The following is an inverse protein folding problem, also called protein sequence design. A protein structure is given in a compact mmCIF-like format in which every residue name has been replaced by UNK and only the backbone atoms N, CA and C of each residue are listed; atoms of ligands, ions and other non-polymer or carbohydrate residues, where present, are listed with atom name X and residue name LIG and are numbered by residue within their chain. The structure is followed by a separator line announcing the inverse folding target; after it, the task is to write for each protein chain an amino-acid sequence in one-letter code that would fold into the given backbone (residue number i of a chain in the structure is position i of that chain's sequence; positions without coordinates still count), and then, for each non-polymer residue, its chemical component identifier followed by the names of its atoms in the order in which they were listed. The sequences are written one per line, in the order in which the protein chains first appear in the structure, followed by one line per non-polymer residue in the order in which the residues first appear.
data_IF_544796976911
#
_entry.id   IF_544796976911
#
_cell.length_a   1.000
_cell.length_b   1.000
_cell.length_c   1.000
_cell.angle_alpha   90.00
_cell.angle_beta   90.00
_cell.angle_gamma   90.00
#
_symmetry.space_group_name_H-M   'P 1'
#
loop_
_entity.id
_entity.type
_entity.pdbx_description
1 polymer ?
#
# COMPACT_ATOMS: atom_id res chain seq x y z
N UNK A 1 16.60 2.32 -23.85
CA UNK A 1 15.67 3.18 -22.73
C UNK A 1 15.95 4.71 -23.43
N UNK A 2 15.12 5.21 -23.99
CA UNK A 2 15.37 6.55 -24.63
C UNK A 2 14.90 7.45 -23.26
N UNK A 3 15.70 8.19 -23.26
CA UNK A 3 15.27 9.34 -22.00
C UNK A 3 15.26 10.53 -22.72
N UNK A 4 14.14 10.95 -22.70
CA UNK A 4 14.25 12.34 -23.57
C UNK A 4 15.04 13.53 -22.63
N UNK A 5 16.06 14.16 -22.50
CA UNK A 5 16.09 15.63 -21.87
C UNK A 5 16.21 16.70 -22.66
N UNK A 6 14.76 17.62 -22.38
CA UNK A 6 14.85 18.78 -22.68
C UNK A 6 15.44 19.94 -21.51
N UNK A 7 15.85 20.57 -21.73
CA UNK A 7 16.31 21.49 -20.26
C UNK A 7 15.40 22.58 -20.32
N UNK A 8 14.88 23.06 -19.50
CA UNK A 8 13.76 24.40 -19.50
C UNK A 8 13.70 24.15 -17.43
N UNK A 9 13.84 25.07 -17.21
CA UNK A 9 13.75 26.19 -15.97
C UNK A 9 12.72 25.56 -15.14
N UNK A 10 12.97 25.23 -13.84
CA UNK A 10 12.75 26.41 -12.71
C UNK A 10 13.00 24.84 -11.21
N UNK A 11 13.59 25.75 -10.50
CA UNK A 11 13.97 25.14 -9.25
C UNK A 11 13.29 23.91 -8.29
N UNK A 12 12.17 23.45 -8.57
CA UNK A 12 11.67 23.07 -7.98
C UNK A 12 11.81 21.19 -8.89
N UNK A 13 11.44 20.05 -7.80
CA UNK A 13 11.38 18.61 -7.85
C UNK A 13 11.51 18.22 -9.57
N UNK A 14 12.85 17.51 -9.97
CA UNK A 14 12.85 17.20 -10.98
C UNK A 14 12.27 15.68 -11.33
N UNK A 15 10.76 15.95 -11.87
CA UNK A 15 10.44 14.71 -12.09
C UNK A 15 10.71 14.17 -13.84
N UNK A 16 11.26 13.34 -13.64
CA UNK A 16 11.41 12.59 -14.94
C UNK A 16 10.92 11.16 -15.77
N UNK A 17 10.01 11.97 -16.63
CA UNK A 17 9.52 11.04 -17.76
C UNK A 17 10.56 10.10 -18.39
N UNK A 18 10.25 8.58 -18.37
CA UNK A 18 10.72 7.28 -19.32
C UNK A 18 9.50 6.48 -19.86
N UNK A 19 9.85 6.12 -20.63
CA UNK A 19 9.25 5.35 -21.17
C UNK A 19 9.39 4.11 -20.94
N UNK A 20 8.71 2.71 -20.69
CA UNK A 20 9.53 0.77 -20.60
C UNK A 20 8.08 -0.13 -21.72
N UNK A 21 8.57 -0.26 -22.68
CA UNK A 21 7.23 -1.39 -23.53
C UNK A 21 6.40 -0.90 -24.11
N UNK A 22 6.42 0.88 -24.22
CA UNK A 22 5.59 1.68 -24.17
C UNK A 22 4.87 2.16 -23.77
N UNK A 23 4.88 2.19 -22.31
CA UNK A 23 4.33 2.65 -21.74
C UNK A 23 4.99 3.63 -20.58
N UNK A 24 4.39 5.10 -20.64
CA UNK A 24 4.67 6.16 -20.28
C UNK A 24 4.52 6.45 -18.54
N UNK A 25 5.76 6.36 -17.93
CA UNK A 25 6.00 6.65 -16.41
C UNK A 25 7.20 8.32 -16.11
N UNK A 26 6.55 8.39 -15.06
CA UNK A 26 7.50 9.64 -14.23
C UNK A 26 7.67 8.68 -13.24
N UNK A 27 9.13 9.05 -12.75
CA UNK A 27 9.86 8.91 -11.67
C UNK A 27 9.84 10.01 -10.64
N UNK A 28 9.74 10.20 -9.66
CA UNK A 28 9.43 11.58 -9.05
C UNK A 28 9.90 11.65 -8.00
N UNK A 29 10.50 12.84 -7.90
CA UNK A 29 11.57 13.26 -6.63
C UNK A 29 13.07 12.49 -7.05
N UNK A 30 13.71 12.78 -8.17
CA UNK A 30 14.85 12.49 -8.57
C UNK A 30 16.05 12.95 -8.16
N UNK A 31 15.96 14.19 -7.44
CA UNK A 31 16.60 14.89 -6.85
C UNK A 31 17.52 14.28 -5.58
N UNK A 32 16.99 13.27 -5.01
CA UNK A 32 17.44 12.75 -3.78
C UNK A 32 18.56 11.47 -4.31
N UNK A 33 18.05 11.61 -5.85
CA UNK A 33 19.27 10.55 -6.26
C UNK A 33 20.40 11.47 -6.98
N UNK A 34 20.28 12.04 -7.44
CA UNK A 34 21.66 12.92 -8.19
C UNK A 34 22.51 13.37 -7.44
N UNK A 35 22.09 13.88 -5.95
CA UNK A 35 22.97 15.01 -4.84
C UNK A 35 23.79 14.45 -4.07
N UNK A 36 24.29 12.27 -4.17
CA UNK A 36 24.90 11.83 -3.07
C UNK A 36 26.79 12.00 -3.53
N UNK A 37 26.91 13.21 -2.96
CA UNK A 37 28.72 13.55 -2.98
C UNK A 37 29.20 14.36 -2.04
N UNK A 38 28.21 13.66 -0.55
CA UNK A 38 28.80 14.13 1.04
C UNK A 38 27.98 13.57 1.77
N UNK A 39 28.23 12.51 2.41
CA UNK A 39 27.18 12.21 3.44
C UNK A 39 27.60 13.10 5.01
N UNK A 40 26.55 14.04 4.99
CA UNK A 40 26.04 14.83 6.30
C UNK A 40 24.49 13.72 7.34
N UNK A 41 24.43 14.17 8.60
CA UNK A 41 23.20 13.97 9.25
C UNK A 41 22.59 14.66 8.74
N UNK A 42 22.89 16.01 8.56
CA UNK A 42 21.52 16.77 8.26
C UNK A 42 21.43 16.59 6.65
N UNK A 43 21.91 15.68 5.56
CA UNK A 43 21.58 15.37 4.10
C UNK A 43 20.51 14.54 4.25
N UNK A 44 20.39 13.28 5.73
CA UNK A 44 19.82 12.18 5.87
C UNK A 44 18.38 12.70 6.06
N UNK A 45 17.97 13.48 7.35
CA UNK A 45 16.98 14.08 7.18
C UNK A 45 16.21 15.02 6.34
N UNK A 46 17.08 15.64 5.43
CA UNK A 46 16.35 16.38 4.17
C UNK A 46 16.06 15.18 3.27
N UNK A 47 16.91 13.89 2.94
CA UNK A 47 16.39 12.81 2.29
C UNK A 47 15.22 12.46 2.56
N UNK A 48 14.71 11.96 3.99
CA UNK A 48 13.56 11.73 4.46
C UNK A 48 12.27 12.55 3.78
N UNK A 49 12.27 14.05 3.98
CA UNK A 49 11.36 15.24 3.61
C UNK A 49 11.42 15.12 2.51
N UNK A 50 12.08 15.25 1.19
CA UNK A 50 12.21 14.78 0.57
C UNK A 50 11.55 13.40 -0.34
N UNK A 51 11.76 12.60 -0.01
CA UNK A 51 11.03 11.34 -0.02
C UNK A 51 9.26 11.25 0.37
N UNK A 52 9.03 11.72 1.33
CA UNK A 52 7.50 12.29 1.87
C UNK A 52 6.77 13.25 1.17
N UNK A 53 7.53 14.16 0.01
CA UNK A 53 6.99 15.30 -0.63
C UNK A 53 6.84 14.41 -1.83
N UNK A 54 7.68 13.37 -2.31
CA UNK A 54 7.82 12.74 -3.59
C UNK A 54 6.47 11.54 -3.60
N UNK A 55 6.77 10.96 -2.27
CA UNK A 55 5.34 9.82 -1.81
C UNK A 55 3.90 10.88 -2.13
N UNK A 56 3.63 11.94 -1.93
CA UNK A 56 2.14 12.58 -1.99
C UNK A 56 2.45 12.38 -3.29
N UNK A 57 2.86 12.69 -4.56
CA UNK A 57 2.47 13.31 -5.44
C UNK A 57 2.80 11.67 -6.78
N UNK A 58 3.07 10.63 -6.02
CA UNK A 58 3.38 9.05 -6.46
C UNK A 58 2.19 8.28 -6.32
N UNK A 59 1.61 7.51 -7.26
CA UNK A 59 1.03 6.22 -7.80
C UNK A 59 1.24 5.06 -7.06
N UNK A 60 2.45 4.84 -6.93
CA UNK A 60 3.31 3.40 -6.49
C UNK A 60 4.80 3.80 -6.15
N UNK A 61 4.72 3.69 -4.53
CA UNK A 61 6.04 3.65 -4.19
C UNK A 61 7.12 2.43 -4.31
N UNK A 62 8.06 2.69 -4.64
CA UNK A 62 9.19 1.44 -4.59
C UNK A 62 10.16 1.58 -3.23
N UNK A 63 10.22 0.70 -2.26
CA UNK A 63 11.08 0.52 -1.39
C UNK A 63 11.85 -0.11 -1.59
N UNK A 64 13.09 0.42 -1.86
CA UNK A 64 14.62 -0.18 -2.55
C UNK A 64 15.15 -0.45 -1.16
N UNK A 65 15.41 -2.24 -0.90
CA UNK A 65 16.19 -2.56 -0.23
C UNK A 65 17.03 -2.95 -0.74
N UNK A 66 18.85 -3.05 0.31
CA UNK A 66 19.90 -3.75 0.09
C UNK A 66 19.43 -5.08 0.08
N UNK A 67 20.11 -6.09 -0.89
CA UNK A 67 20.19 -7.50 -0.80
C UNK A 67 20.75 -7.61 0.75
N UNK A 68 22.02 -7.01 0.80
CA UNK A 68 22.99 -7.71 1.84
C UNK A 68 22.91 -7.35 2.89
N UNK A 69 21.98 -6.08 3.20
CA UNK A 69 21.71 -5.53 4.78
C UNK A 69 20.39 -5.82 4.95
N UNK A 70 19.27 -6.20 4.35
CA UNK A 70 18.07 -6.89 4.45
C UNK A 70 17.39 -5.82 4.86
N UNK A 71 16.19 -5.37 6.22
CA UNK A 71 15.39 -4.66 6.11
C UNK A 71 16.18 -3.67 7.09
N UNK A 72 16.23 -2.38 7.17
CA UNK A 72 17.07 -1.41 8.11
C UNK A 72 15.44 -0.82 8.61
N UNK A 73 15.74 0.05 9.74
CA UNK A 73 14.91 0.55 10.78
C UNK A 73 14.27 1.91 9.33
N UNK A 74 15.41 2.40 8.80
CA UNK A 74 14.90 3.25 7.87
C UNK A 74 13.67 3.16 7.01
N UNK A 75 13.98 1.58 5.96
CA UNK A 75 13.26 1.37 5.08
C UNK A 75 12.16 1.01 5.75
N UNK A 76 11.55 0.69 7.12
CA UNK A 76 9.99 0.05 7.85
C UNK A 76 9.74 1.75 7.80
N UNK A 77 10.13 2.53 8.20
CA UNK A 77 9.44 3.67 8.69
C UNK A 77 9.23 4.80 7.37
N UNK A 78 9.98 4.22 6.05
CA UNK A 78 9.60 4.56 4.92
C UNK A 78 8.84 4.08 3.95
N UNK A 79 8.26 3.08 4.27
CA UNK A 79 7.71 1.67 3.96
C UNK A 79 6.07 2.16 4.78
N UNK A 80 6.13 2.25 6.17
CA UNK A 80 5.23 3.08 7.01
C UNK A 80 4.45 4.12 6.63
N UNK A 81 5.20 5.04 6.10
CA UNK A 81 5.15 6.30 5.52
C UNK A 81 3.77 6.50 4.05
N UNK A 82 5.06 5.20 3.12
CA UNK A 82 3.78 5.05 1.96
C UNK A 82 2.36 4.22 2.49
N UNK A 83 2.64 3.22 3.29
CA UNK A 83 1.54 2.41 3.56
C UNK A 83 0.43 3.51 4.25
N UNK A 84 0.76 4.40 5.08
CA UNK A 84 0.03 5.45 5.60
C UNK A 84 -0.74 6.69 4.59
N UNK A 85 0.01 7.20 3.95
CA UNK A 85 -0.02 7.80 2.73
C UNK A 85 -1.24 7.24 1.51
N UNK A 86 -1.61 6.22 1.85
CA UNK A 86 -2.21 5.60 0.68
C UNK A 86 -1.56 4.36 -0.45
N UNK A 87 -0.45 4.80 -0.24
CA UNK A 87 0.42 4.68 -1.49
C UNK A 87 0.21 3.05 -2.25
N UNK A 88 0.62 2.26 -3.44
CA UNK A 88 0.69 1.11 -3.57
C UNK A 88 2.11 1.52 -3.63
N UNK A 89 2.33 0.36 -2.72
CA UNK A 89 4.07 -0.58 -2.58
C UNK A 89 4.70 -1.35 -3.85
N UNK A 90 5.54 -1.47 -4.01
CA UNK A 90 6.40 -2.28 -4.21
C UNK A 90 7.67 -2.86 -3.65
N UNK A 91 7.99 -3.69 -2.99
CA UNK A 91 9.38 -3.57 -2.13
C UNK A 91 10.65 -4.47 -3.30
N UNK A 92 11.58 -3.60 -3.59
CA UNK A 92 12.58 -3.91 -4.28
C UNK A 92 14.03 -4.34 -3.69
N UNK A 93 14.23 -5.74 -3.41
CA UNK A 93 15.56 -6.18 -3.24
C UNK A 93 16.33 -5.92 -4.41
N UNK A 94 17.45 -5.05 -4.19
CA UNK A 94 18.02 -4.64 -4.97
C UNK A 94 19.40 -5.46 -4.64
N UNK A 95 20.79 -4.86 -5.87
CA UNK A 95 21.73 -5.72 -5.80
C UNK A 95 21.94 -7.71 -5.65
N UNK A 96 20.94 -8.04 -5.49
CA UNK A 96 20.87 -9.70 -5.35
C UNK A 96 22.03 -10.45 -6.00
N UNK A 97 22.28 -9.76 -7.11
CA UNK A 97 23.83 -10.42 -7.78
C UNK A 97 25.39 -10.26 -6.68
N UNK A 98 24.81 -9.41 -5.84
CA UNK A 98 25.88 -9.51 -4.97
C UNK A 98 25.87 -10.96 -3.27
N UNK A 99 24.45 -11.21 -3.45
CA UNK A 99 24.08 -12.25 -2.38
C UNK A 99 24.89 -13.92 -2.99
N UNK A 100 25.80 -14.12 -2.26
CA UNK A 100 26.90 -15.12 -2.26
C UNK A 100 25.70 -16.37 -2.54
N UNK A 101 25.75 -17.75 -3.39
CA UNK A 101 25.04 -19.03 -3.44
C UNK A 101 25.07 -19.72 -2.31
N UNK A 102 23.98 -19.64 -1.79
CA UNK A 102 24.15 -20.22 -0.33
C UNK A 102 23.84 -19.65 1.00
N UNK A 103 24.02 -18.47 0.67
CA UNK A 103 23.73 -17.23 1.94
C UNK A 103 22.22 -17.05 2.10
N UNK A 104 21.20 -17.05 1.14
CA UNK A 104 20.43 -16.61 1.14
C UNK A 104 19.56 -17.13 0.12
N UNK A 105 18.65 -17.89 0.48
CA UNK A 105 17.21 -18.22 -0.92
C UNK A 105 16.31 -16.78 -1.30
N UNK A 106 15.79 -16.56 -1.91
CA UNK A 106 14.84 -16.03 -2.22
C UNK A 106 13.80 -16.13 -1.64
N UNK A 107 13.32 -17.36 -0.92
CA UNK A 107 11.99 -17.59 -0.39
C UNK A 107 12.50 -17.43 0.84
N UNK A 108 13.54 -17.34 1.95
CA UNK A 108 14.23 -16.78 3.16
C UNK A 108 14.16 -15.56 3.38
N UNK A 109 14.58 -14.89 2.09
CA UNK A 109 14.41 -13.38 2.19
C UNK A 109 13.14 -12.98 1.99
N UNK A 110 12.61 -13.53 1.69
CA UNK A 110 10.81 -13.37 1.45
C UNK A 110 10.03 -13.07 2.83
N UNK A 111 10.39 -14.10 3.40
CA UNK A 111 9.92 -14.17 4.74
C UNK A 111 10.28 -13.53 5.58
N UNK A 112 11.85 -13.82 5.50
CA UNK A 112 12.23 -12.19 6.66
C UNK A 112 12.03 -10.90 6.21
N UNK A 113 12.21 -10.26 5.49
CA UNK A 113 11.16 -9.13 4.66
C UNK A 113 9.67 -9.16 5.61
N UNK A 114 8.95 -10.09 5.59
CA UNK A 114 7.38 -9.60 5.33
C UNK A 114 7.70 -9.80 7.39
N UNK A 115 8.53 -10.69 7.76
CA UNK A 115 8.14 -11.15 9.50
C UNK A 115 8.89 -9.60 9.73
N UNK A 116 9.67 -8.61 9.28
CA UNK A 116 9.72 -7.06 9.97
C UNK A 116 9.30 -6.64 9.66
N UNK A 117 8.24 -6.20 7.96
CA UNK A 117 7.44 -5.62 7.93
C UNK A 117 6.27 -6.07 7.79
N UNK A 118 5.49 -6.23 8.60
CA UNK A 118 4.15 -6.99 9.10
C UNK A 118 3.06 -5.89 8.18
N UNK A 119 3.15 -4.86 7.95
CA UNK A 119 2.17 -3.96 8.01
C UNK A 119 2.12 -3.40 6.22
N UNK A 120 2.98 -4.06 5.81
CA UNK A 120 3.12 -4.01 4.06
C UNK A 120 2.79 -5.68 3.43
N UNK A 121 2.67 -6.36 4.12
CA UNK A 121 2.74 -7.70 3.71
C UNK A 121 1.81 -8.04 2.57
N UNK A 122 0.92 -6.76 2.14
CA UNK A 122 0.28 -7.12 0.88
C UNK A 122 1.19 -6.74 -0.08
N UNK A 123 2.18 -6.02 0.01
CA UNK A 123 3.18 -5.46 -1.14
C UNK A 123 4.16 -6.58 -1.59
N UNK A 124 3.50 -6.71 -2.98
CA UNK A 124 5.05 -8.08 -3.43
C UNK A 124 6.51 -7.32 -3.49
N UNK A 125 7.41 -8.27 -3.91
CA UNK A 125 8.78 -8.28 -3.70
C UNK A 125 9.69 -8.88 -5.02
N UNK A 126 9.74 -7.43 -5.27
CA UNK A 126 11.05 -7.46 -6.76
C UNK A 126 12.47 -7.91 -6.35
N UNK A 127 13.31 -9.22 -6.93
CA UNK A 127 14.15 -8.80 -6.98
C UNK A 127 15.00 -8.78 -7.82
N UNK A 128 16.60 -7.42 -7.91
CA UNK A 128 16.98 -6.71 -8.85
C UNK A 128 18.13 -6.66 -8.68
N UNK A 129 19.07 -6.18 -9.74
CA UNK A 129 20.13 -6.47 -9.94
C UNK A 129 20.26 -4.87 -10.67
N UNK A 130 20.25 -3.36 -10.93
CA UNK A 130 20.30 -1.99 -11.02
C UNK A 130 21.88 -1.82 -11.78
N UNK A 131 22.61 -2.53 -11.52
CA UNK A 131 23.74 -2.46 -12.49
C UNK A 131 24.00 -3.79 -13.65
N UNK A 132 23.67 -4.81 -13.33
CA UNK A 132 23.52 -5.65 -14.65
C UNK A 132 22.12 -5.39 -15.14
N UNK A 133 20.93 -4.51 -14.91
CA UNK A 133 20.08 -4.41 -15.90
C UNK A 133 18.90 -5.32 -15.24
N UNK A 134 18.90 -6.33 -14.44
CA UNK A 134 18.14 -7.49 -14.31
C UNK A 134 16.73 -7.58 -13.35
N UNK A 135 16.13 -8.21 -13.55
CA UNK A 135 14.99 -8.06 -12.60
C UNK A 135 14.09 -6.73 -12.89
N UNK A 136 14.58 -6.30 -14.04
CA UNK A 136 12.95 -4.62 -14.03
C UNK A 136 12.35 -5.04 -15.19
N UNK A 137 11.94 -5.73 -16.14
CA UNK A 137 10.56 -6.69 -17.04
C UNK A 137 9.27 -7.00 -15.31
N UNK A 138 10.12 -8.13 -14.23
CA UNK A 138 9.26 -8.17 -13.18
C UNK A 138 8.90 -7.31 -12.46
N UNK A 139 9.70 -5.99 -12.41
CA UNK A 139 9.36 -5.15 -11.38
C UNK A 139 8.38 -4.34 -12.00
N UNK A 140 8.47 -3.65 -13.70
CA UNK A 140 7.65 -2.88 -14.09
C UNK A 140 6.21 -3.98 -14.19
N UNK A 141 6.51 -5.20 -14.41
CA UNK A 141 5.13 -5.53 -14.63
C UNK A 141 4.09 -5.66 -12.98
N UNK A 142 5.16 -5.89 -12.15
CA UNK A 142 5.01 -5.58 -10.58
C UNK A 142 3.76 -3.99 -10.70
N UNK A 143 5.13 -3.22 -10.58
CA UNK A 143 4.19 -1.72 -10.43
C UNK A 143 3.14 -1.36 -11.68
N UNK A 144 2.88 -2.03 -12.67
CA UNK A 144 1.70 -1.81 -13.58
C UNK A 144 0.31 -2.24 -12.94
N UNK A 145 0.40 -4.01 -12.42
CA UNK A 145 -0.16 -4.57 -11.76
C UNK A 145 -0.91 -4.15 -10.66
N UNK A 146 0.39 -3.08 -9.53
CA UNK A 146 -0.16 -2.97 -8.19
C UNK A 146 -1.07 -1.29 -8.49
N UNK A 147 -0.66 -0.69 -9.60
CA UNK A 147 -1.70 0.33 -9.87
C UNK A 147 -2.92 0.48 -10.15
N UNK A 148 -3.09 -0.92 -10.93
CA UNK A 148 -4.63 -1.07 -11.69
C UNK A 148 -4.98 -1.85 -10.35
N UNK A 149 -4.59 -2.59 -9.31
CA UNK A 149 -5.17 -2.70 -8.18
C UNK A 149 -5.68 -1.87 -7.37
N UNK A 150 -4.59 -1.14 -6.90
CA UNK A 150 -4.87 0.07 -6.20
C UNK A 150 -6.30 0.77 -6.50
N UNK A 151 -6.48 0.99 -7.82
CA UNK A 151 -7.98 2.07 -9.12
C UNK A 151 -9.00 0.75 -8.92
N UNK A 152 -8.92 -0.49 -8.72
CA UNK A 152 -10.06 -1.11 -9.18
C UNK A 152 -11.03 -1.12 -8.02
N UNK A 153 -12.84 -1.30 -8.89
CA UNK A 153 -13.72 -0.98 -8.12
C UNK A 153 -14.43 -2.36 -7.57
N UNK A 154 -15.05 -2.79 -6.46
CA UNK A 154 -15.74 -3.59 -6.40
C UNK A 154 -17.34 -3.18 -6.30
N UNK A 155 -18.32 -4.22 -6.78
CA UNK A 155 -19.64 -4.00 -6.32
C UNK A 155 -20.14 -3.68 -5.01
N UNK A 156 -20.99 -2.61 -4.48
CA UNK A 156 -21.29 -2.61 -3.20
C UNK A 156 -22.05 -4.14 -2.66
N UNK A 157 -22.94 -4.92 -3.29
CA UNK A 157 -23.18 -6.05 -2.83
C UNK A 157 -21.78 -7.00 -2.75
N UNK A 158 -21.45 -7.51 -3.19
CA UNK A 158 -20.14 -7.76 -2.87
C UNK A 158 -19.57 -7.52 -1.92
N UNK A 159 -18.99 -6.46 -1.41
CA UNK A 159 -18.22 -6.04 -0.22
C UNK A 159 -18.96 -6.84 1.43
N UNK A 160 -20.30 -5.84 0.48
CA UNK A 160 -21.25 -6.58 1.97
C UNK A 160 -21.29 -7.70 2.15
N UNK A 161 -21.70 -8.74 1.33
CA UNK A 161 -21.57 -10.15 1.56
C UNK A 161 -20.10 -10.75 2.04
N UNK A 162 -19.16 -10.42 1.79
CA UNK A 162 -17.93 -10.30 2.01
C UNK A 162 -17.37 -10.28 3.57
N UNK A 163 -17.93 -9.00 3.69
CA UNK A 163 -18.12 -8.48 5.47
C UNK A 163 -18.85 -9.21 6.52
N UNK A 164 -20.15 -9.52 5.89
CA UNK A 164 -20.79 -10.23 6.38
C UNK A 164 -20.55 -11.64 6.67
N UNK A 165 -19.99 -12.40 5.47
CA UNK A 165 -19.44 -13.73 5.92
C UNK A 165 -18.45 -13.66 6.64
N UNK A 166 -17.86 -12.62 6.68
CA UNK A 166 -16.34 -12.49 7.92
C UNK A 166 -17.00 -12.81 9.04
N UNK A 167 -17.97 -12.14 9.59
CA UNK A 167 -18.06 -11.70 10.60
C UNK A 167 -18.77 -12.96 11.63
N UNK A 168 -19.83 -13.51 10.85
CA UNK A 168 -20.45 -14.74 10.63
C UNK A 168 -19.06 -15.93 11.23
N UNK A 169 -18.09 -16.03 10.07
CA UNK A 169 -17.51 -16.74 10.37
C UNK A 169 -16.56 -16.73 11.96
N UNK A 170 -16.40 -15.69 12.13
CA UNK A 170 -15.68 -14.70 13.67
C UNK A 170 -16.75 -14.12 14.17
N UNK A 171 -17.83 -14.06 14.99
CA UNK A 171 -18.26 -13.17 16.07
C UNK A 171 -18.06 -12.32 16.18
N UNK A 172 -17.94 -11.14 16.47
CA UNK A 172 -17.70 -9.76 17.35
C UNK A 172 -18.99 -9.86 18.09
N UNK A 173 -18.70 -9.20 19.23
CA UNK A 173 -19.78 -8.45 20.39
C UNK A 173 -18.73 -7.61 21.31
N UNK A 174 -19.13 -6.41 20.91
CA UNK A 174 -18.42 -4.86 22.30
C UNK A 174 -19.58 -4.88 23.12
N UNK A 175 -19.12 -5.10 24.29
CA UNK A 175 -20.18 -5.16 25.49
C UNK A 175 -21.18 -6.18 25.41
N UNK A 176 -21.09 -7.09 24.78
CA UNK A 176 -22.04 -7.91 25.00
C UNK A 176 -23.20 -7.84 23.70
N UNK A 177 -22.87 -6.64 22.69
CA UNK A 177 -23.76 -6.08 21.69
C UNK A 177 -22.88 -6.75 20.62
N UNK A 178 -23.96 -8.01 19.85
CA UNK A 178 -22.99 -8.36 18.30
C UNK A 178 -22.57 -7.41 18.17
N UNK A 179 -21.59 -7.18 16.78
CA UNK A 179 -20.95 -6.04 15.74
C UNK A 179 -22.19 -6.71 14.43
N UNK A 180 -23.14 -5.81 13.48
CA UNK A 180 -23.93 -6.03 12.84
C UNK A 180 -23.03 -5.17 11.38
N UNK A 181 -23.31 -5.65 10.14
CA UNK A 181 -23.04 -5.27 9.19
C UNK A 181 -24.11 -4.44 8.24
N UNK A 182 -24.81 -3.39 8.21
CA UNK A 182 -25.86 -2.95 7.51
C UNK A 182 -25.17 -2.81 5.49
N UNK A 183 -24.23 -2.25 5.43
CA UNK A 183 -24.00 -2.23 4.41
C UNK A 183 -22.22 -1.59 4.00
N UNK A 184 -21.68 -2.04 3.00
CA UNK A 184 -20.41 -1.66 2.77
C UNK A 184 -20.25 -1.54 1.19
N UNK A 185 -19.56 0.14 0.90
CA UNK A 185 -19.39 0.09 -0.46
C UNK A 185 -18.33 0.90 -0.56
N UNK A 186 -17.70 0.43 -1.80
CA UNK A 186 -16.37 1.50 -1.78
C UNK A 186 -16.73 2.67 -2.14
N UNK A 187 -15.97 3.61 -1.82
CA UNK A 187 -16.30 5.09 -1.50
C UNK A 187 -14.88 5.81 -1.81
N UNK A 188 -13.73 5.01 -2.19
CA UNK A 188 -12.18 5.78 -2.97
C UNK A 188 -11.74 4.38 -3.55
N UNK A 189 -10.71 5.00 -4.03
CA UNK A 189 -9.57 4.14 -4.96
C UNK A 189 -8.50 4.98 -5.28
N UNK A 190 -7.22 4.18 -4.66
CA UNK A 190 -5.66 4.96 -4.65
C UNK A 190 -5.73 5.32 -3.14
N UNK A 191 -6.16 4.70 -1.74
CA UNK A 191 -6.38 3.40 -2.00
C UNK A 191 -7.63 2.91 -1.81
N UNK A 192 -7.93 1.84 -2.35
CA UNK A 192 -9.58 1.32 -1.91
C UNK A 192 -10.50 1.42 -0.51
N UNK A 193 -10.96 2.48 -0.69
CA UNK A 193 -11.62 2.77 0.54
C UNK A 193 -12.84 2.60 0.70
N UNK A 194 -13.32 1.34 1.63
CA UNK A 194 -14.49 1.19 1.81
C UNK A 194 -15.19 2.09 3.22
N UNK A 195 -16.69 2.27 2.46
CA UNK A 195 -17.29 3.07 4.20
C UNK A 195 -18.37 2.14 4.30
N UNK A 196 -18.13 1.83 5.70
CA UNK A 196 -19.18 0.47 6.25
C UNK A 196 -19.84 0.77 7.27
N UNK A 197 -21.44 0.39 6.87
CA UNK A 197 -22.20 0.80 7.56
C UNK A 197 -22.51 -0.24 8.70
N UNK A 198 -22.80 0.08 10.04
CA UNK A 198 -22.33 -0.78 11.14
C UNK A 198 -23.50 -0.06 12.33
N UNK A 199 -23.43 -0.70 13.43
CA UNK A 199 -23.96 -0.64 14.72
C UNK A 199 -23.35 0.05 15.70
N UNK A 200 -21.20 -0.83 15.45
CA UNK A 200 -20.94 -0.99 16.78
C UNK A 200 -19.78 0.08 15.58
N UNK A 201 -19.54 1.37 15.26
CA UNK A 201 -18.35 2.51 14.29
C UNK A 201 -17.32 2.23 14.83
N UNK A 202 -17.10 3.02 15.92
CA UNK A 202 -16.31 3.77 17.28
C UNK A 202 -15.97 2.60 18.13
N UNK A 203 -16.54 1.56 18.05
CA UNK A 203 -16.00 0.29 18.98
C UNK A 203 -15.18 -0.78 18.75
N UNK A 204 -14.91 -0.65 17.27
CA UNK A 204 -13.56 -1.21 17.01
C UNK A 204 -12.24 -1.46 16.69
N UNK A 205 -11.89 -2.28 17.88
CA UNK A 205 -10.33 -2.52 18.17
C UNK A 205 -9.72 -2.58 16.76
N UNK A 206 -8.17 -2.35 16.48
CA UNK A 206 -7.50 -2.34 15.40
C UNK A 206 -7.55 -3.81 14.35
N UNK A 207 -7.37 -4.53 15.50
CA UNK A 207 -7.28 -6.29 15.17
C UNK A 207 -8.54 -6.23 14.20
N UNK A 208 -9.25 -6.33 14.91
CA UNK A 208 -10.96 -6.24 14.48
C UNK A 208 -11.11 -5.67 12.87
N UNK A 209 -10.72 -4.75 12.87
CA UNK A 209 -10.37 -3.83 10.87
C UNK A 209 -9.11 -4.14 10.60
N UNK A 210 -8.25 -5.01 10.87
CA UNK A 210 -7.13 -5.69 10.40
C UNK A 210 -7.70 -7.08 9.56
N UNK A 211 -8.98 -7.88 10.23
CA UNK A 211 -9.01 -8.81 10.30
C UNK A 211 -9.99 -8.71 8.87
N UNK A 212 -11.14 -7.87 9.20
CA UNK A 212 -11.89 -7.23 8.07
C UNK A 212 -11.34 -6.92 6.95
N UNK A 213 -10.56 -5.93 6.65
CA UNK A 213 -9.45 -5.81 5.74
C UNK A 213 -9.07 -7.05 5.46
N UNK A 214 -8.68 -7.82 5.96
CA UNK A 214 -7.84 -8.91 5.32
C UNK A 214 -9.14 -10.24 4.63
N UNK A 215 -9.82 -9.53 5.01
CA UNK A 215 -11.26 -10.80 4.21
C UNK A 215 -11.44 -9.93 2.97
N UNK A 216 -11.67 -8.65 2.79
CA UNK A 216 -11.75 -7.97 1.65
C UNK A 216 -10.61 -8.35 1.08
N UNK A 217 -9.20 -8.46 1.48
CA UNK A 217 -7.91 -8.79 0.28
C UNK A 217 -8.25 -10.30 -0.17
N UNK A 218 -8.50 -11.35 0.65
CA UNK A 218 -8.62 -12.45 0.13
C UNK A 218 -9.63 -12.70 -0.84
N UNK A 219 -10.76 -11.80 -0.55
CA UNK A 219 -11.74 -11.90 -1.65
C UNK A 219 -11.80 -11.41 -2.90
N UNK A 220 -11.33 -10.52 -3.35
CA UNK A 220 -10.67 -9.31 -4.09
C UNK A 220 -9.34 -9.17 -4.73
N UNK A 221 -8.45 -9.42 -3.59
CA UNK A 221 -6.45 -8.76 -3.99
C UNK A 221 -6.65 -7.91 -3.65
N UNK A 222 -6.51 -6.75 -3.99
CA UNK A 222 -5.58 -5.32 -3.69
C UNK A 222 -4.33 -5.71 -3.82
N UNK A 223 -3.37 -6.15 -4.27
CA UNK A 223 -2.01 -6.79 -3.81
C UNK A 223 -1.20 -4.64 -4.43
N UNK A 224 -0.04 -4.86 -3.31
CA UNK A 224 0.51 -3.99 -3.30
C UNK A 224 -0.44 -2.55 -2.57
N UNK A 225 -1.75 -2.84 -2.44
CA UNK A 225 -2.45 -1.34 -1.73
C UNK A 225 -2.99 -1.49 -0.78
N UNK A 226 -2.81 -0.54 0.44
CA UNK A 226 -3.51 -0.91 1.51
C UNK A 226 -4.99 -0.71 1.05
N UNK A 227 -6.00 -1.30 2.18
CA UNK A 227 -7.15 -0.81 2.17
C UNK A 227 -7.98 -0.24 3.41
N UNK A 228 -8.46 0.72 3.57
CA UNK A 228 -9.28 1.66 4.09
C UNK A 228 -10.36 0.80 4.63
N UNK A 229 -10.71 0.67 6.28
CA UNK A 229 -12.39 0.83 6.67
C UNK A 229 -12.60 1.79 7.15
N UNK A 230 -13.84 2.57 6.74
CA UNK A 230 -14.14 3.96 7.28
C UNK A 230 -15.72 3.64 7.58
N UNK A 231 -15.94 3.30 9.11
CA UNK A 231 -17.25 2.78 9.90
C UNK A 231 -17.96 4.03 10.02
N UNK A 232 -19.20 3.98 10.04
CA UNK A 232 -20.10 4.96 10.23
C UNK A 232 -21.50 4.50 10.85
N UNK A 233 -21.90 4.90 11.55
CA UNK A 233 -23.31 4.21 12.29
C UNK A 233 -24.45 3.96 11.04
N UNK A 234 -25.09 2.63 11.75
CA UNK A 234 -26.07 2.30 10.79
C UNK A 234 -27.39 3.51 11.50
N UNK A 235 -28.37 3.68 10.38
CA UNK A 235 -29.44 4.16 11.17
C UNK A 235 -30.04 3.42 11.81
N UNK A 236 -30.56 3.93 12.55
CA UNK A 236 -31.23 3.51 13.93
C UNK A 236 -32.93 2.83 13.13
N UNK A 237 -33.46 1.22 13.55
CA UNK A 237 -34.58 1.21 12.95
C UNK A 237 -35.90 2.46 13.17
N UNK A 238 -36.71 2.76 11.73
CA UNK A 238 -37.15 3.73 11.82
C UNK A 238 -38.09 2.92 12.77
N UNK A 239 -38.33 3.71 14.08
CA UNK A 239 -39.28 3.59 15.19
C UNK A 239 -41.08 3.36 14.49
N UNK A 240 -41.99 2.38 14.52
CA UNK A 240 -43.18 2.60 13.42
C UNK A 240 -43.68 3.46 14.14
N UNK A 241 -44.06 4.41 13.64
CA UNK A 241 -45.10 5.55 13.92
C UNK A 241 -45.87 5.39 14.97
N UNK A 242 -45.92 5.63 15.98
CA UNK A 242 -47.19 5.25 16.83
C UNK A 242 -48.55 5.67 16.37
N UNK A 243 -49.13 4.62 16.18
CA UNK A 243 -50.58 4.65 16.05
C UNK A 243 -51.20 5.25 17.20
N UNK A 244 -51.82 6.49 17.05
CA UNK A 244 -52.58 7.15 17.88
C UNK A 244 -53.79 6.54 17.97
N UNK A 245 -53.87 6.14 19.22
CA UNK A 245 -54.91 5.04 20.03
C UNK A 245 -56.35 5.97 19.85
N UNK A 246 -57.08 6.24 19.23
CA UNK A 246 -58.30 6.30 19.02
C UNK A 246 -59.59 5.75 20.02
#
# INVERSE_FOLDING_TARGET
MLVHEEPGTTRDTVDTPIVYDGTPYVLVDTAGIRRKGRVTEALEKLAVVMALKGLERSHVALVVLDAAEGVAAQDAHIAGYASEAGRAIVIVVNKWDLVEPGRATRAEAVAAIYERLTFVDYAPICFTSATRGEGLADLFAAVDRVAREARRRVPPNEATRVLREAIERRPLSVAGVPLAIQSASQVGVAPPTFAVRTNLPDELHFSHQRYLTNSLRRSFGFEGSPIRLAFRRAPGPRRPARRARR
#
